data_IF_740479198214
#
_entry.id   IF_740479198214
#
_cell.length_a   1.000
_cell.length_b   1.000
_cell.length_c   1.000
_cell.angle_alpha   90.00
_cell.angle_beta   90.00
_cell.angle_gamma   90.00
#
_symmetry.space_group_name_H-M   'P 1'
#
loop_
_entity.id
_entity.type
_entity.pdbx_description
1 polymer ?
#
# COMPACT_ATOMS: atom_id res chain seq x y z
N UNK A 1 0.58 21.96 -7.40
CA UNK A 1 0.77 22.33 -6.14
C UNK A 1 1.58 21.33 -5.45
N UNK A 2 2.68 21.70 -4.95
CA UNK A 2 3.67 20.89 -4.33
C UNK A 2 2.89 20.14 -3.27
N UNK A 3 2.87 19.26 -3.57
CA UNK A 3 1.94 17.69 -2.69
C UNK A 3 3.40 17.55 -1.36
N UNK A 4 3.09 17.61 -0.09
CA UNK A 4 3.89 18.06 1.45
C UNK A 4 4.43 16.37 1.30
N UNK A 5 5.89 16.64 1.76
CA UNK A 5 6.40 15.40 2.22
C UNK A 5 6.21 15.30 3.66
N UNK A 6 6.11 13.89 4.51
CA UNK A 6 6.45 14.31 5.82
C UNK A 6 7.81 13.28 6.09
N UNK A 7 8.29 12.89 5.34
CA UNK A 7 9.77 12.18 5.40
C UNK A 7 10.40 12.30 3.86
N UNK A 8 11.13 14.05 3.91
CA UNK A 8 11.48 14.70 2.67
C UNK A 8 13.02 13.47 2.59
N UNK A 9 13.74 13.55 3.72
CA UNK A 9 15.27 13.32 3.50
C UNK A 9 15.28 11.56 3.48
N UNK A 10 13.97 10.70 3.08
CA UNK A 10 13.67 9.37 2.11
C UNK A 10 13.77 9.70 0.85
N UNK A 11 14.44 9.01 0.01
CA UNK A 11 14.35 9.07 -1.30
C UNK A 11 12.81 8.41 -1.85
N UNK A 12 12.39 8.86 -3.12
CA UNK A 12 11.49 7.67 -3.81
C UNK A 12 12.04 6.40 -4.66
N UNK A 13 11.52 5.72 -4.48
CA UNK A 13 11.66 4.79 -5.44
C UNK A 13 12.03 5.30 -6.86
N UNK A 14 13.05 4.38 -7.50
CA UNK A 14 13.11 5.28 -8.80
C UNK A 14 11.90 4.94 -10.45
N UNK A 15 10.81 3.93 -9.82
CA UNK A 15 9.70 3.74 -10.36
C UNK A 15 8.89 3.64 -9.41
N UNK A 16 7.07 3.76 -9.72
CA UNK A 16 6.19 3.54 -9.28
C UNK A 16 5.56 2.46 -9.99
N UNK A 17 5.97 0.95 -9.07
CA UNK A 17 5.41 -0.08 -9.60
C UNK A 17 3.57 -0.29 -9.99
N UNK A 18 3.74 -0.76 -11.57
CA UNK A 18 2.64 -0.94 -12.11
C UNK A 18 2.68 -2.28 -12.56
N UNK A 19 1.48 -3.32 -12.49
CA UNK A 19 1.46 -4.77 -13.06
C UNK A 19 1.99 -5.02 -14.35
N UNK A 20 3.29 -5.94 -14.84
CA UNK A 20 3.20 -6.38 -16.32
C UNK A 20 4.23 -4.51 -17.22
N UNK A 21 4.41 -3.61 -16.12
CA UNK A 21 5.00 -2.68 -16.61
C UNK A 21 6.18 -2.42 -16.74
N UNK A 22 6.74 -2.70 -15.31
CA UNK A 22 7.89 -2.74 -14.51
C UNK A 22 8.66 -4.08 -13.68
N UNK A 23 9.81 -3.98 -14.23
CA UNK A 23 10.20 -5.27 -13.07
C UNK A 23 9.23 -4.80 -11.64
N UNK A 24 9.54 -6.43 -11.04
CA UNK A 24 8.80 -6.41 -9.93
C UNK A 24 9.64 -6.07 -8.99
N UNK A 25 9.23 -5.31 -7.85
CA UNK A 25 10.02 -4.48 -6.94
C UNK A 25 11.42 -5.49 -6.16
N UNK A 26 10.58 -6.67 -5.72
CA UNK A 26 11.32 -7.57 -4.76
C UNK A 26 11.35 -8.95 -5.45
N UNK A 27 10.82 -9.18 -6.33
CA UNK A 27 10.92 -10.56 -7.17
C UNK A 27 11.47 -10.41 -8.16
N UNK A 28 12.26 -9.34 -8.48
CA UNK A 28 12.76 -9.18 -10.13
C UNK A 28 14.14 -8.62 -9.88
N UNK A 29 15.62 -8.93 -10.21
CA UNK A 29 16.86 -8.82 -9.67
C UNK A 29 17.04 -7.15 -10.73
N UNK A 30 16.23 -6.73 -11.25
CA UNK A 30 16.36 -5.45 -11.65
C UNK A 30 15.13 -4.68 -10.94
N UNK A 31 14.12 -4.89 -9.89
CA UNK A 31 13.64 -4.64 -8.88
C UNK A 31 14.06 -3.59 -8.45
N UNK A 32 13.28 -2.32 -7.75
CA UNK A 32 13.97 -1.20 -7.25
C UNK A 32 14.08 -1.37 -5.27
N UNK A 33 13.51 -2.73 -4.92
CA UNK A 33 13.73 -3.28 -3.53
C UNK A 33 14.24 -4.55 -3.50
N UNK A 34 14.79 -4.89 -4.89
CA UNK A 34 15.27 -5.88 -4.97
C UNK A 34 16.87 -6.41 -3.70
N UNK A 35 16.43 -7.83 -2.97
CA UNK A 35 17.88 -7.88 -1.85
C UNK A 35 17.73 -6.69 -0.58
N UNK A 36 16.82 -6.05 -1.22
CA UNK A 36 16.79 -4.81 0.16
C UNK A 36 16.34 -5.61 1.56
N UNK A 37 16.81 -5.10 2.28
CA UNK A 37 16.52 -5.65 3.63
C UNK A 37 14.52 -5.94 4.12
N UNK A 38 14.04 -6.56 4.29
CA UNK A 38 12.84 -6.08 4.41
C UNK A 38 12.66 -5.17 4.99
N UNK A 39 11.68 -3.79 5.42
CA UNK A 39 11.35 -3.12 5.83
C UNK A 39 11.84 -3.56 7.67
N UNK A 40 12.12 -3.18 8.57
CA UNK A 40 12.09 -3.47 10.03
C UNK A 40 10.55 -3.55 10.23
N UNK A 41 10.70 -4.88 10.89
CA UNK A 41 9.37 -4.55 11.33
C UNK A 41 8.84 -3.39 12.38
N UNK A 42 7.63 -3.06 11.57
CA UNK A 42 7.72 -1.75 12.48
C UNK A 42 7.74 -1.65 14.28
N UNK A 43 9.10 -1.09 14.62
CA UNK A 43 9.30 -1.00 16.15
C UNK A 43 7.47 -0.42 16.98
N UNK A 44 6.96 0.45 16.00
CA UNK A 44 5.62 0.83 16.78
C UNK A 44 4.46 0.75 15.83
N UNK A 45 3.73 0.61 16.75
CA UNK A 45 2.58 0.24 15.41
C UNK A 45 1.84 1.52 15.81
N UNK A 46 1.84 2.81 15.43
CA UNK A 46 1.46 3.81 15.83
C UNK A 46 0.94 4.65 14.06
N UNK A 47 0.16 5.60 13.93
CA UNK A 47 -0.44 6.96 12.97
C UNK A 47 0.27 7.81 13.13
N UNK A 48 1.25 7.89 13.85
CA UNK A 48 2.65 8.79 14.35
C UNK A 48 4.03 8.07 14.04
N UNK A 49 4.27 7.33 13.39
CA UNK A 49 4.97 6.14 13.31
C UNK A 49 5.36 6.65 12.15
N UNK A 50 7.07 6.53 11.48
CA UNK A 50 7.54 6.81 10.76
C UNK A 50 6.88 6.19 9.33
N UNK A 51 6.68 4.83 9.40
CA UNK A 51 6.19 3.75 8.57
C UNK A 51 4.89 4.13 8.09
N UNK A 52 3.79 4.84 9.07
CA UNK A 52 2.38 5.29 8.68
C UNK A 52 3.23 6.41 7.81
N UNK A 53 3.76 7.58 8.20
CA UNK A 53 3.99 8.79 7.47
C UNK A 53 4.34 8.43 6.01
N UNK A 54 5.28 7.41 5.66
CA UNK A 54 6.24 6.85 4.69
C UNK A 54 5.31 6.62 3.74
N UNK A 55 3.96 5.64 4.51
CA UNK A 55 3.01 5.14 3.55
C UNK A 55 2.70 6.30 2.54
N UNK A 56 1.79 7.48 3.68
CA UNK A 56 1.58 8.70 3.16
C UNK A 56 2.09 9.38 1.96
N UNK A 57 3.39 9.54 2.07
CA UNK A 57 4.49 10.04 1.01
C UNK A 57 4.42 9.52 0.33
N UNK A 58 4.31 8.36 -0.07
CA UNK A 58 4.20 7.17 -0.99
C UNK A 58 3.09 6.86 -1.82
N UNK A 59 1.99 7.17 -0.94
CA UNK A 59 0.34 7.01 -1.85
C UNK A 59 0.35 8.41 -2.15
N UNK A 60 0.53 9.68 -1.52
CA UNK A 60 -0.12 10.98 -1.97
C UNK A 60 0.87 11.04 -3.16
N UNK A 61 2.04 10.89 -3.62
CA UNK A 61 2.84 10.77 -4.75
C UNK A 61 2.97 10.15 -5.90
N UNK A 62 1.31 9.01 -5.87
CA UNK A 62 1.25 7.69 -6.98
C UNK A 62 2.15 6.21 -6.77
N UNK A 63 2.46 6.27 -5.94
CA UNK A 63 3.59 4.98 -5.37
C UNK A 63 2.49 4.10 -4.82
N UNK A 64 1.58 3.85 -5.45
CA UNK A 64 0.08 3.06 -4.50
C UNK A 64 0.33 1.36 -4.26
N UNK A 65 1.38 1.08 -5.50
CA UNK A 65 1.74 -0.06 -4.83
C UNK A 65 2.65 -0.34 -3.67
N UNK A 66 4.05 0.99 -3.55
CA UNK A 66 4.59 0.60 -2.58
C UNK A 66 3.73 1.01 -0.99
N UNK A 67 3.15 2.16 -1.28
CA UNK A 67 2.30 2.65 0.10
C UNK A 67 1.85 1.60 0.41
N UNK A 68 0.88 0.59 -0.53
CA UNK A 68 0.24 -1.28 0.37
C UNK A 68 1.61 -1.57 1.02
N UNK A 69 2.47 -1.72 0.48
CA UNK A 69 3.80 -2.74 1.44
C UNK A 69 3.87 -1.61 2.77
N UNK A 70 3.84 -0.36 2.80
CA UNK A 70 4.85 0.08 3.42
C UNK A 70 3.29 0.00 4.93
N UNK A 71 2.47 0.02 4.70
CA UNK A 71 1.41 -0.32 5.43
C UNK A 71 0.54 -1.48 5.92
N UNK A 72 1.32 -2.42 4.81
CA UNK A 72 1.18 -3.88 5.32
C UNK A 72 1.89 -4.36 6.30
N UNK A 73 3.43 -4.16 6.30
CA UNK A 73 3.86 -4.14 7.70
C UNK A 73 3.31 -4.08 8.96
N UNK A 74 2.85 -2.86 9.09
CA UNK A 74 2.00 -2.66 9.78
C UNK A 74 0.80 -3.34 10.77
N UNK A 75 0.27 -3.58 9.57
CA UNK A 75 -1.37 -4.13 9.46
C UNK A 75 -1.00 -5.62 10.07
N UNK A 76 0.14 -6.43 9.77
CA UNK A 76 0.46 -8.06 9.77
C UNK A 76 0.68 -7.79 11.75
N UNK A 77 1.42 -6.65 11.85
CA UNK A 77 1.34 -6.66 13.54
C UNK A 77 0.20 -6.16 14.63
N UNK A 78 -0.51 -5.61 13.67
CA UNK A 78 -1.41 -4.72 14.39
C UNK A 78 -2.54 -5.58 15.48
N UNK A 79 -2.80 -5.93 16.42
CA UNK A 79 -3.61 -6.91 17.02
C UNK A 79 -5.21 -7.13 16.42
N UNK A 80 -5.62 -8.33 16.18
CA UNK A 80 -6.70 -8.68 15.53
C UNK A 80 -8.03 -7.78 16.14
N UNK A 81 -9.13 -7.37 15.43
CA UNK A 81 -10.01 -6.64 15.76
C UNK A 81 -9.68 -4.90 15.93
N UNK A 82 -8.63 -4.88 16.29
CA UNK A 82 -7.84 -3.38 16.61
C UNK A 82 -8.50 -2.41 15.86
N UNK A 83 -8.85 -1.39 16.08
CA UNK A 83 -9.13 0.00 15.35
C UNK A 83 -8.13 0.30 13.92
N UNK A 84 -7.07 0.08 15.05
CA UNK A 84 -5.81 0.32 13.90
C UNK A 84 -5.22 -0.20 12.85
N UNK A 85 -5.72 -2.01 12.78
CA UNK A 85 -5.66 -2.62 12.06
C UNK A 85 -6.51 -2.87 10.99
N UNK A 86 -7.58 -2.16 11.39
CA UNK A 86 -9.24 -1.81 10.76
C UNK A 86 -8.75 -1.05 9.51
N UNK A 87 -7.81 -0.14 10.20
CA UNK A 87 -7.56 1.83 9.42
C UNK A 87 -6.42 1.21 8.54
N UNK A 88 -5.30 0.38 8.73
CA UNK A 88 -4.16 -0.14 7.91
C UNK A 88 -4.80 -1.07 6.69
N UNK A 89 -6.08 -1.50 7.12
CA UNK A 89 -6.59 -2.61 5.92
C UNK A 89 -7.68 -1.85 4.91
N UNK A 90 -7.97 -0.88 5.73
CA UNK A 90 -8.84 0.57 4.55
C UNK A 90 -7.34 0.96 3.74
N UNK A 91 -6.64 1.12 4.05
CA UNK A 91 -5.53 2.36 3.51
C UNK A 91 -4.75 1.36 2.38
N UNK A 92 -4.66 -0.13 2.77
CA UNK A 92 -4.20 -0.99 2.16
C UNK A 92 -4.44 -1.58 0.62
N UNK A 93 -6.16 -1.12 0.85
CA UNK A 93 -7.18 -1.53 -0.17
C UNK A 93 -7.11 -0.18 -0.71
N UNK A 94 -7.53 0.90 -0.49
CA UNK A 94 -7.27 1.81 -1.39
C UNK A 94 -6.23 2.38 -2.01
N UNK A 95 -5.02 1.58 -1.35
CA UNK A 95 -3.74 1.72 -2.55
C UNK A 95 -3.90 0.83 -3.45
N UNK A 96 -4.31 -0.54 -3.37
CA UNK A 96 -4.92 -1.42 -4.33
C UNK A 96 -5.97 -0.60 -5.64
N UNK A 97 -6.96 -0.21 -5.03
CA UNK A 97 -7.87 0.89 -5.74
C UNK A 97 -6.85 1.66 -6.41
N UNK A 98 -5.89 2.72 -5.94
CA UNK A 98 -5.03 3.14 -6.68
C UNK A 98 -4.74 2.77 -8.02
N UNK A 99 -4.37 1.44 -7.75
CA UNK A 99 -2.98 0.72 -9.15
C UNK A 99 -4.14 0.19 -9.81
N UNK A 100 -5.25 -0.43 -9.52
CA UNK A 100 -6.17 -0.93 -10.43
C UNK A 100 -6.96 0.56 -11.28
N UNK A 101 -6.60 1.55 -10.82
CA UNK A 101 -7.30 2.72 -11.65
C UNK A 101 -6.11 3.01 -12.63
N UNK A 102 -4.55 3.18 -12.32
CA UNK A 102 -3.69 2.94 -13.22
C UNK A 102 -3.96 2.01 -14.15
N UNK A 103 -4.10 1.02 -13.95
CA UNK A 103 -3.90 -0.15 -14.86
C UNK A 103 -5.50 -0.19 -15.80
N UNK A 104 -6.26 0.95 -15.71
CA UNK A 104 -7.53 0.98 -16.03
C UNK A 104 -8.64 0.00 -16.07
N UNK A 105 -8.18 -0.63 -14.78
CA UNK A 105 -9.50 -1.77 -14.68
C UNK A 105 -10.52 -1.56 -13.30
N UNK A 106 -11.02 -0.30 -13.88
CA UNK A 106 -12.35 0.65 -13.34
C UNK A 106 -12.85 -0.61 -12.08
N UNK A 107 -13.67 -1.58 -12.50
CA UNK A 107 -14.52 -2.45 -11.92
C UNK A 107 -13.67 -3.47 -11.13
N UNK A 108 -12.00 -3.33 -10.67
CA UNK A 108 -11.78 -3.61 -9.87
C UNK A 108 -11.42 -2.80 -8.77
N UNK A 109 -11.22 -1.54 -9.48
CA UNK A 109 -10.78 -0.65 -8.67
C UNK A 109 -11.90 -0.04 -7.77
N UNK A 110 -13.28 -0.21 -8.05
CA UNK A 110 -14.36 0.36 -7.05
C UNK A 110 -14.47 -0.91 -6.16
N UNK A 111 -14.75 -2.20 -6.71
CA UNK A 111 -14.61 -2.88 -5.59
C UNK A 111 -13.22 -3.37 -4.60
N UNK A 112 -12.08 -2.18 -4.55
CA UNK A 112 -11.16 -2.26 -3.65
C UNK A 112 -12.00 -0.83 -2.55
N UNK A 113 -12.39 0.09 -3.41
CA UNK A 113 -12.64 1.13 -3.02
C UNK A 113 -13.97 1.12 -1.90
N UNK A 114 -14.81 0.18 -2.65
CA UNK A 114 -15.93 -0.34 -1.70
C UNK A 114 -15.87 -0.94 -0.53
N UNK A 115 -14.89 -1.80 -0.48
CA UNK A 115 -14.29 -2.48 0.97
C UNK A 115 -13.79 -1.70 1.55
N UNK A 116 -12.75 -0.48 1.21
CA UNK A 116 -11.63 0.51 1.85
C UNK A 116 -12.68 0.79 2.85
N UNK A 117 -14.28 1.62 1.73
CA UNK A 117 -14.99 2.65 2.62
C UNK A 117 -15.37 1.80 3.33
N UNK A 118 -16.05 0.26 3.45
CA UNK A 118 -17.02 -0.31 4.36
C UNK A 118 -15.86 -0.40 5.69
N UNK A 119 -14.91 -0.32 5.89
CA UNK A 119 -13.82 -0.27 6.84
C UNK A 119 -13.62 0.80 7.41
N UNK A 120 -13.52 1.84 6.56
CA UNK A 120 -13.27 3.20 6.89
C UNK A 120 -14.10 3.84 7.79
N UNK A 121 -15.65 3.76 7.19
CA UNK A 121 -16.94 3.99 7.83
C UNK A 121 -17.29 3.38 9.03
N UNK A 122 -16.83 2.20 9.66
CA UNK A 122 -16.83 1.60 10.58
C UNK A 122 -15.74 2.12 12.01
N UNK A 123 -14.72 2.64 11.56
CA UNK A 123 -13.76 3.45 12.48
C UNK A 123 -14.72 4.80 12.94
N UNK A 124 -15.80 5.09 12.27
CA UNK A 124 -16.60 6.74 13.05
C UNK A 124 -17.03 6.29 14.26
N UNK A 125 -17.11 5.02 14.63
CA UNK A 125 -17.75 4.45 15.37
C UNK A 125 -17.00 4.48 16.65
N UNK A 126 -15.78 5.09 16.57
CA UNK A 126 -14.80 5.36 17.90
C UNK A 126 -14.33 5.95 18.05
N UNK A 127 -14.08 6.12 18.87
CA UNK A 127 -13.73 7.88 20.23
C UNK A 127 -12.55 8.61 19.84
N UNK A 128 -12.02 7.99 18.75
CA UNK A 128 -10.38 8.07 18.53
C UNK A 128 -10.24 8.94 17.35
N UNK A 129 -9.65 10.23 17.79
CA UNK A 129 -9.38 11.28 16.99
C UNK A 129 -7.99 11.04 16.57
N UNK A 130 -7.47 10.38 16.39
CA UNK A 130 -5.79 10.23 16.09
C UNK A 130 -5.93 9.98 14.69
N UNK A 131 -7.31 9.18 14.03
CA UNK A 131 -7.20 9.27 12.75
C UNK A 131 -7.66 10.29 11.89
N UNK A 132 -8.20 11.33 12.64
CA UNK A 132 -8.66 12.37 12.13
C UNK A 132 -7.41 13.34 11.55
N UNK A 133 -6.64 13.39 12.76
CA UNK A 133 -5.61 13.89 12.70
C UNK A 133 -4.93 13.57 12.11
N UNK A 134 -4.52 12.21 11.69
CA UNK A 134 -2.91 11.56 10.79
C UNK A 134 -3.71 11.32 9.58
N UNK A 135 -5.06 11.36 9.43
CA UNK A 135 -5.34 11.17 7.84
C UNK A 135 -5.59 12.96 7.33
N UNK A 136 -5.37 13.74 7.89
CA UNK A 136 -6.12 15.24 7.64
C UNK A 136 -7.64 15.21 7.50
N UNK A 137 -8.48 14.28 7.51
CA UNK A 137 -9.93 14.16 7.24
C UNK A 137 -10.62 12.98 7.81
N UNK A 138 -11.90 13.02 8.32
CA UNK A 138 -12.82 11.84 8.91
C UNK A 138 -11.96 10.57 7.89
N UNK A 139 -12.44 9.45 8.67
CA UNK A 139 -12.29 8.08 7.84
C UNK A 139 -13.41 8.02 6.79
N UNK A 140 -14.54 9.06 7.46
CA UNK A 140 -15.72 8.50 6.41
C UNK A 140 -15.81 9.43 5.39
N UNK A 141 -15.19 10.70 5.04
CA UNK A 141 -14.85 11.51 4.44
C UNK A 141 -13.85 10.63 3.25
N UNK A 142 -12.65 10.01 3.49
CA UNK A 142 -11.81 9.35 3.12
C UNK A 142 -12.82 8.15 2.32
N UNK A 143 -13.46 7.28 2.48
CA UNK A 143 -14.50 6.74 1.95
C UNK A 143 -15.55 7.11 0.72
N UNK A 144 -16.07 8.18 1.07
CA UNK A 144 -16.57 9.20 -0.06
C UNK A 144 -15.55 9.04 -1.25
N UNK A 145 -14.58 9.95 -0.54
CA UNK A 145 -13.45 10.43 -1.63
C UNK A 145 -12.97 8.65 -2.38
N UNK A 146 -12.50 7.61 -1.74
CA UNK A 146 -12.10 6.62 -2.28
C UNK A 146 -13.05 5.94 -3.49
N UNK A 147 -14.29 6.17 -3.01
CA UNK A 147 -15.38 5.51 -3.71
C UNK A 147 -15.76 6.70 -5.11
N UNK A 148 -15.92 7.78 -4.96
CA UNK A 148 -16.02 8.49 -5.71
C UNK A 148 -14.85 8.76 -6.85
N UNK A 149 -13.79 8.51 -6.88
CA UNK A 149 -12.19 8.26 -7.52
C UNK A 149 -12.33 7.28 -8.38
N UNK A 150 -12.80 6.20 -7.61
CA UNK A 150 -13.31 4.82 -8.74
C UNK A 150 -14.42 4.76 -9.17
N UNK A 151 -15.01 5.44 -9.15
CA UNK A 151 -16.30 5.58 -10.43
C UNK A 151 -15.91 6.71 -11.43
N UNK A 152 -15.10 7.53 -10.94
CA UNK A 152 -14.75 8.73 -12.09
C UNK A 152 -13.45 7.96 -12.65
N UNK A 153 -13.43 7.95 -14.01
CA UNK A 153 -12.67 7.41 -14.82
C UNK A 153 -11.84 8.67 -15.11
N UNK A 154 -10.17 8.48 -14.35
CA UNK A 154 -9.04 9.08 -14.07
C UNK A 154 -8.49 9.64 -15.28
N UNK A 155 -8.15 10.62 -15.72
CA UNK A 155 -7.63 10.87 -17.07
C UNK A 155 -5.82 11.32 -16.95
N UNK A 156 -5.99 9.82 -17.19
CA UNK A 156 -4.56 9.30 -17.28
C UNK A 156 -4.13 9.75 -17.97
N UNK A 157 -3.08 10.56 -17.86
CA UNK A 157 -1.78 11.62 -18.94
C UNK A 157 -1.32 9.65 -19.68
N UNK A 158 -0.65 10.57 -20.51
CA UNK A 158 0.08 9.27 -21.31
C UNK A 158 1.65 9.36 -20.39
N UNK A 159 1.78 9.32 -19.86
CA UNK A 159 2.98 9.38 -18.92
C UNK A 159 4.33 8.07 -19.28
N UNK A 160 5.33 9.02 -19.39
CA UNK A 160 6.34 7.42 -19.00
C UNK A 160 6.45 6.57 -18.43
N UNK A 161 7.25 5.18 -19.01
CA UNK A 161 6.78 4.06 -18.17
C UNK A 161 7.64 4.47 -16.62
N UNK A 162 6.79 3.61 -15.49
CA UNK A 162 7.07 3.79 -14.52
C UNK A 162 7.14 5.34 -13.50
N UNK A 163 6.78 6.32 -14.31
CA UNK A 163 6.80 7.32 -13.63
C UNK A 163 5.17 7.00 -12.54
N UNK A 164 5.32 7.88 -11.50
CA UNK A 164 4.11 7.71 -10.89
C UNK A 164 3.16 8.71 -11.73
N UNK A 165 2.12 8.05 -10.97
CA UNK A 165 0.58 9.15 -11.14
C UNK A 165 -0.28 9.38 -10.16
N UNK A 166 -0.31 10.44 -9.73
CA UNK A 166 -1.42 10.20 -8.97
C UNK A 166 -2.78 10.67 -9.43
N UNK A 167 -4.34 9.74 -8.67
CA UNK A 167 -5.74 9.44 -9.05
C UNK A 167 -5.99 9.57 -8.27
N UNK A 168 -5.88 10.20 -7.20
CA UNK A 168 -6.55 10.58 -6.05
C UNK A 168 -6.74 12.44 -5.97
N UNK A 169 -7.49 12.35 -6.12
CA UNK A 169 -7.75 14.38 -5.85
C UNK A 169 -7.20 15.08 -4.70
N UNK A 170 -8.21 14.01 -3.20
CA UNK A 170 -7.43 14.39 -2.23
C UNK A 170 -6.17 14.09 -1.18
N UNK A 171 -5.72 14.52 -0.51
CA UNK A 171 -4.41 14.57 0.03
C UNK A 171 -4.32 13.98 1.63
N UNK A 172 -3.90 12.72 1.99
CA UNK A 172 -3.91 12.25 3.06
C UNK A 172 -2.66 12.84 4.17
N UNK A 173 -3.01 13.23 5.01
CA UNK A 173 -2.16 13.63 6.49
C UNK A 173 -2.29 14.92 6.90
N UNK A 174 -2.23 15.60 8.19
CA UNK A 174 -2.73 16.73 9.17
C UNK A 174 -2.44 17.67 7.79
N UNK A 175 -3.46 18.93 7.83
CA UNK A 175 -3.53 20.09 6.86
C UNK A 175 -2.91 20.85 7.62
N UNK A 176 -2.09 21.98 7.34
CA UNK A 176 -1.35 22.97 7.50
C UNK A 176 -1.94 23.80 8.30
N UNK A 177 -2.94 24.11 8.76
CA UNK A 177 -3.84 25.37 9.26
C UNK A 177 -4.48 25.30 10.92
N UNK A 178 -4.33 24.46 11.83
CA UNK A 178 -4.12 24.61 12.96
C UNK A 178 -2.97 25.16 13.82
N UNK A 179 -3.07 26.66 13.91
CA UNK A 179 -2.04 27.37 15.18
C UNK A 179 -2.19 26.34 16.21
N UNK A 180 -0.47 26.48 16.69
CA UNK A 180 -0.62 25.46 18.18
C UNK A 180 -1.24 26.72 19.17
N UNK A 181 -2.66 26.00 19.81
CA UNK A 181 -2.96 26.68 20.66
C UNK A 181 -1.94 26.87 21.22
N UNK A 182 -2.04 27.71 21.75
CA UNK A 182 -0.32 28.28 22.97
C UNK A 182 -0.73 27.46 24.34
N UNK A 183 -0.24 26.93 24.70
CA UNK A 183 -1.02 25.69 25.94
C UNK A 183 -0.03 27.15 26.97
N UNK A 184 -0.77 27.51 27.78
CA UNK A 184 -0.43 28.51 29.18
C UNK A 184 0.16 27.42 30.20
N UNK A 185 1.25 27.68 29.93
CA UNK A 185 2.42 27.30 30.85
C UNK A 185 1.96 27.08 32.46
N UNK A 186 1.56 25.64 32.73
CA UNK A 186 1.24 25.87 34.22
C UNK A 186 2.45 24.85 34.57
N UNK A 187 3.35 25.76 35.52
CA UNK A 187 4.35 24.97 36.37
C UNK A 187 3.76 24.24 37.64
N UNK A 188 4.08 23.26 37.99
CA UNK A 188 4.55 22.67 39.08
C UNK A 188 5.76 21.87 39.25
N UNK A 189 5.94 21.43 40.27
CA UNK A 189 7.25 21.15 40.66
C UNK A 189 8.05 19.87 40.31
N UNK A 190 9.20 20.05 40.03
CA UNK A 190 10.15 18.43 40.22
C UNK A 190 9.94 17.59 40.86
N UNK A 191 10.35 16.25 40.77
CA UNK A 191 11.12 15.07 41.54
C UNK A 191 12.16 14.76 41.02
N UNK A 192 13.43 14.80 41.15
CA UNK A 192 14.52 14.44 40.36
C UNK A 192 14.51 12.66 41.10
N UNK A 193 14.75 11.93 40.04
CA UNK A 193 14.63 10.24 40.32
C UNK A 193 15.70 10.18 39.04
N UNK A 194 17.03 10.03 39.51
CA UNK A 194 17.95 9.52 38.60
C UNK A 194 17.93 7.33 39.39
N UNK A 195 18.61 6.91 38.26
CA UNK A 195 18.82 5.61 38.76
C UNK A 195 18.21 3.94 37.90
N UNK A 196 18.96 3.87 36.85
CA UNK A 196 18.87 2.19 36.73
C UNK A 196 17.76 1.59 36.29
N UNK A 197 17.74 0.77 34.96
CA UNK A 197 18.63 -0.25 34.98
C UNK A 197 18.66 -0.87 33.73
N UNK A 198 19.45 -1.35 33.56
CA UNK A 198 19.44 -2.14 31.82
C UNK A 198 18.83 -3.77 31.73
N UNK A 199 18.25 -4.08 30.76
CA UNK A 199 17.19 -5.04 30.48
C UNK A 199 17.69 -5.53 29.18
N UNK A 200 19.16 -6.36 29.39
CA UNK A 200 19.49 -7.41 27.92
C UNK A 200 19.29 -8.62 27.98
N UNK A 201 18.00 -9.14 26.93
CA UNK A 201 17.87 -10.77 27.16
C UNK A 201 17.54 -11.13 25.43
N UNK A 202 17.53 -12.40 25.47
CA UNK A 202 18.50 -12.02 23.67
C UNK A 202 17.47 -13.14 22.85
N UNK A 203 17.73 -13.07 21.49
CA UNK A 203 17.18 -13.92 20.51
C UNK A 203 16.66 -15.14 20.75
N UNK A 204 15.37 -15.52 20.17
CA UNK A 204 15.36 -16.18 19.15
C UNK A 204 14.22 -16.40 18.32
N UNK A 205 14.85 -16.81 16.38
CA UNK A 205 13.56 -16.79 15.75
C UNK A 205 12.97 -18.50 15.95
N UNK A 206 11.89 -18.72 15.99
CA UNK A 206 11.07 -19.41 14.96
C UNK A 206 9.76 -18.88 15.21
N UNK A 207 8.97 -19.28 13.81
CA UNK A 207 7.74 -19.65 13.96
C UNK A 207 7.05 -18.68 12.44
N UNK A 208 7.76 -19.43 11.52
CA UNK A 208 7.05 -20.18 10.34
C UNK A 208 5.26 -20.66 10.67
N UNK A 209 4.66 -20.62 9.69
CA UNK A 209 3.45 -21.15 9.78
C UNK A 209 2.34 -20.76 10.19
N UNK A 210 0.96 -19.73 9.58
CA UNK A 210 0.39 -19.20 9.91
C UNK A 210 -0.48 -18.59 9.17
N UNK A 211 -1.66 -18.96 8.35
CA UNK A 211 -2.68 -18.00 7.64
C UNK A 211 -2.49 -18.08 6.41
N UNK A 212 -2.67 -18.66 5.47
CA UNK A 212 -2.99 -18.42 4.06
C UNK A 212 -4.58 -17.08 3.67
N UNK A 213 -3.99 -16.23 3.92
CA UNK A 213 -5.46 -15.23 3.64
C UNK A 213 -4.21 -14.04 3.39
N UNK A 214 -4.92 -13.55 1.54
CA UNK A 214 -5.02 -12.61 0.87
C UNK A 214 -3.80 -12.04 0.62
N UNK A 215 -2.93 -12.81 -0.34
CA UNK A 215 -1.94 -12.36 -1.51
C UNK A 215 -2.75 -12.70 -2.93
N UNK A 216 -3.63 -12.56 -2.98
CA UNK A 216 -4.87 -13.56 -4.14
C UNK A 216 -4.93 -12.41 -5.22
N UNK A 217 -4.87 -11.41 -4.55
CA UNK A 217 -5.72 -10.03 -5.36
C UNK A 217 -4.73 -9.41 -6.39
N UNK A 218 -3.19 -9.82 -6.29
CA UNK A 218 -2.23 -9.23 -7.65
C UNK A 218 -1.56 -10.23 -8.23
N UNK A 219 -1.23 -11.52 -7.58
CA UNK A 219 -0.96 -12.25 -8.20
C UNK A 219 -1.23 -13.59 -9.36
N UNK A 220 -2.67 -13.54 -9.13
CA UNK A 220 -3.29 -14.37 -10.20
C UNK A 220 -3.67 -13.95 -11.54
N UNK A 221 -4.21 -12.51 -11.74
CA UNK A 221 -3.59 -11.74 -12.90
C UNK A 221 -2.81 -11.73 -13.43
N UNK A 222 -1.31 -12.14 -13.76
CA UNK A 222 -0.32 -12.32 -14.05
C UNK A 222 0.01 -13.94 -14.77
N UNK A 223 -0.86 -14.54 -13.82
CA UNK A 223 -0.78 -16.17 -14.45
C UNK A 223 -1.49 -16.52 -15.45
N UNK A 224 -2.56 -15.73 -15.51
CA UNK A 224 -3.71 -16.14 -16.62
C UNK A 224 -3.52 -15.33 -18.11
N UNK A 225 -2.01 -14.73 -18.07
CA UNK A 225 -1.87 -13.99 -19.46
C UNK A 225 -0.63 -14.63 -20.00
N UNK A 226 -0.02 -15.68 -19.28
CA UNK A 226 1.44 -16.19 -19.50
C UNK A 226 0.74 -17.85 -20.46
N UNK A 227 -0.02 -18.24 -20.30
CA UNK A 227 -0.83 -19.24 -20.61
C UNK A 227 -1.19 -19.42 -21.90
N UNK A 228 -1.30 -18.27 -22.98
CA UNK A 228 -1.92 -18.38 -24.18
C UNK A 228 -0.83 -17.28 -24.83
N UNK A 229 0.48 -17.67 -24.74
CA UNK A 229 0.96 -17.70 -26.01
C UNK A 229 1.92 -18.22 -26.43
N UNK A 230 2.17 -19.34 -25.81
CA UNK A 230 2.79 -20.69 -26.33
C UNK A 230 1.90 -22.01 -26.88
N UNK A 231 1.52 -21.29 -28.16
CA UNK A 231 0.97 -22.28 -29.14
C UNK A 231 1.80 -22.01 -30.64
N UNK A 232 3.01 -22.36 -30.13
CA UNK A 232 3.69 -22.18 -30.84
C UNK A 232 3.88 -23.51 -32.72
N UNK A 233 3.69 -22.45 -33.37
CA UNK A 233 4.29 -23.16 -34.82
C UNK A 233 5.07 -24.14 -34.82
N UNK A 234 4.47 -25.37 -35.56
CA UNK A 234 5.34 -26.52 -35.34
C UNK A 234 4.96 -27.19 -36.71
N UNK A 235 6.14 -27.15 -38.15
CA UNK A 235 5.95 -27.70 -39.14
C UNK A 235 6.30 -29.14 -38.94
N UNK A 236 5.24 -29.74 -39.81
CA UNK A 236 6.18 -31.39 -40.35
C UNK A 236 5.20 -31.77 -41.48
N UNK A 237 5.90 -32.14 -42.34
CA UNK A 237 5.56 -32.49 -43.94
C UNK A 237 4.60 -33.73 -43.96
N UNK A 238 4.00 -33.89 -45.36
CA UNK A 238 3.04 -34.71 -45.72
C UNK A 238 3.34 -36.14 -46.15
N UNK A 239 2.85 -36.87 -45.69
CA UNK A 239 3.54 -38.94 -46.20
C UNK A 239 2.69 -38.71 -47.36
N UNK A 240 3.42 -39.30 -48.39
CA UNK A 240 2.74 -39.78 -49.69
C UNK A 240 2.28 -41.21 -49.47
N UNK A 241 1.47 -41.99 -49.50
CA UNK A 241 1.45 -43.04 -49.62
C UNK A 241 0.41 -43.60 -50.81
N UNK A 242 1.31 -44.37 -51.85
CA UNK A 242 0.76 -45.04 -53.14
C UNK A 242 0.42 -46.38 -53.05
N UNK A 243 -0.20 -47.05 -53.58
CA UNK A 243 -0.72 -48.78 -53.57
C UNK A 243 -0.22 -49.70 -53.84
N UNK A 244 -0.03 -50.84 -53.27
CA UNK A 244 0.09 -52.03 -54.18
C UNK A 244 -1.18 -53.38 -53.88
N UNK A 245 -1.33 -53.73 -55.30
CA UNK A 245 -2.01 -55.04 -55.30
C UNK A 245 -1.54 -56.52 -55.08
N UNK A 246 -2.04 -56.80 -54.60
CA UNK A 246 -2.49 -58.74 -55.35
C UNK A 246 -3.59 -59.25 -54.04
#
# INVERSE_FOLDING_TARGET
MLRRRWLPEKSFPSYAYLPGRQPHPVRDPAGHSYNSQAMPLAAEISVDSDTFRWGLDLFNHGYYWEAHEAWEGLWQVADRGAPLRMLFKGLILLSAAGVKIRESKQAAAMRHAGRAATLLRRLMNTADHSFVRALGMSPAALAEHAEAAARTPAALQATSLGQPQVVFEFFLGPSSGGNPISSQERQAPGIDLSLTNECHVPFTWLCFHGARDFVMLFSELQKLKMTRLDVGSGALQPTITEPVAY
#
